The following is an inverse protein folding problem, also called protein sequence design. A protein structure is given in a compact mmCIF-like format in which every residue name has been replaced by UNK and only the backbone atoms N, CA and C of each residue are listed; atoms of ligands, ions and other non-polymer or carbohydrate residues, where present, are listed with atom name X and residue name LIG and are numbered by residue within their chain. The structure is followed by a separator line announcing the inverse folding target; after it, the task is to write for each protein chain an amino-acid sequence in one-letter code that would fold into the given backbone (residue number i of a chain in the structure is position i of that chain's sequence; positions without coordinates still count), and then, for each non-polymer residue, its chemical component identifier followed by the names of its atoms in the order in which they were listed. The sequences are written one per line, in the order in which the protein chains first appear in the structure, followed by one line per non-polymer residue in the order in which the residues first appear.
data_IF_071184922687
#
_entry.id   IF_071184922687
#
_cell.length_a   1.000
_cell.length_b   1.000
_cell.length_c   1.000
_cell.angle_alpha   90.00
_cell.angle_beta   90.00
_cell.angle_gamma   90.00
#
_symmetry.space_group_name_H-M   'P 1'
#
loop_
_entity.id
_entity.type
_entity.pdbx_description
1 polymer ?
#
# COMPACT_ATOMS: atom_id res chain seq x y z
N UNK A 1 -37.37 27.13 -24.88
CA UNK A 1 -36.80 27.91 -23.83
C UNK A 1 -36.94 26.54 -22.67
N UNK A 2 -38.31 26.05 -22.41
CA UNK A 2 -38.26 25.28 -21.66
C UNK A 2 -37.76 23.41 -21.72
N UNK A 3 -37.58 23.22 -23.53
CA UNK A 3 -37.14 21.52 -23.87
C UNK A 3 -35.22 21.85 -23.20
N UNK A 4 -34.74 22.97 -23.48
CA UNK A 4 -32.95 23.04 -23.33
C UNK A 4 -33.01 22.82 -21.57
N UNK A 5 -33.90 23.28 -20.87
CA UNK A 5 -33.32 22.93 -19.14
C UNK A 5 -33.91 21.71 -19.01
N UNK A 6 -35.11 21.30 -19.42
CA UNK A 6 -35.03 19.89 -19.28
C UNK A 6 -33.86 18.90 -19.13
N UNK A 7 -33.48 18.96 -20.93
CA UNK A 7 -32.21 18.63 -21.35
C UNK A 7 -31.43 18.33 -20.72
N UNK A 8 -30.73 19.64 -20.40
CA UNK A 8 -29.48 20.27 -19.62
C UNK A 8 -29.29 19.19 -18.02
N UNK A 9 -30.81 19.21 -17.63
CA UNK A 9 -31.28 18.88 -15.81
C UNK A 9 -30.92 16.88 -16.08
N UNK A 10 -31.59 16.22 -17.55
CA UNK A 10 -31.58 14.65 -17.59
C UNK A 10 -29.72 14.92 -17.77
N UNK A 11 -29.19 15.53 -18.53
CA UNK A 11 -27.40 14.95 -18.46
C UNK A 11 -26.89 15.73 -17.75
N UNK A 12 -26.87 16.41 -16.73
CA UNK A 12 -26.22 16.67 -15.65
C UNK A 12 -26.71 15.81 -14.64
N UNK A 13 -27.74 15.46 -14.85
CA UNK A 13 -28.19 13.82 -13.99
C UNK A 13 -27.61 12.49 -14.17
N UNK A 14 -27.03 11.97 -15.38
CA UNK A 14 -26.85 10.89 -15.96
C UNK A 14 -25.51 11.43 -15.56
N UNK A 15 -24.56 12.33 -15.84
CA UNK A 15 -23.39 12.85 -15.23
C UNK A 15 -23.07 12.07 -13.71
N UNK A 16 -23.59 12.78 -13.32
CA UNK A 16 -23.83 13.02 -11.82
C UNK A 16 -24.33 10.73 -11.37
N UNK A 17 -24.89 10.21 -11.74
CA UNK A 17 -25.07 8.92 -11.52
C UNK A 17 -23.56 8.03 -11.84
N UNK A 18 -23.21 8.36 -13.02
CA UNK A 18 -22.39 8.30 -13.91
C UNK A 18 -21.22 7.73 -12.87
N UNK A 19 -20.75 9.50 -12.44
CA UNK A 19 -19.65 9.71 -11.26
C UNK A 19 -19.72 9.00 -9.92
N UNK A 20 -21.38 9.00 -9.18
CA UNK A 20 -21.12 7.95 -8.38
C UNK A 20 -20.74 6.66 -8.62
N UNK A 21 -21.20 6.15 -9.31
CA UNK A 21 -21.06 4.69 -9.97
C UNK A 21 -19.38 4.50 -10.09
N UNK A 22 -19.23 5.21 -11.18
CA UNK A 22 -17.21 4.98 -10.42
C UNK A 22 -16.76 5.26 -9.45
N UNK A 23 -17.53 5.95 -8.87
CA UNK A 23 -16.46 6.23 -7.25
C UNK A 23 -17.14 5.11 -6.48
N UNK A 24 -18.42 4.33 -6.64
CA UNK A 24 -18.28 3.13 -5.90
C UNK A 24 -18.07 2.19 -6.08
N UNK A 25 -17.76 1.71 -7.49
CA UNK A 25 -16.34 0.90 -8.05
C UNK A 25 -15.10 1.02 -7.61
N UNK A 26 -14.73 2.29 -7.78
CA UNK A 26 -13.67 2.26 -6.91
C UNK A 26 -13.27 2.21 -5.48
N UNK A 27 -14.34 2.37 -5.14
CA UNK A 27 -14.72 2.14 -3.34
C UNK A 27 -14.09 1.17 -3.16
N UNK A 28 -15.43 0.30 -3.96
CA UNK A 28 -15.18 -1.34 -3.81
C UNK A 28 -13.99 -2.16 -4.09
N UNK A 29 -13.44 -1.47 -4.90
CA UNK A 29 -11.89 -1.89 -5.06
C UNK A 29 -11.11 -1.72 -4.03
N UNK A 30 -10.98 -0.70 -3.95
CA UNK A 30 -9.80 0.12 -2.56
C UNK A 30 -10.48 -1.46 -1.30
N UNK A 31 -11.40 -1.22 -1.25
CA UNK A 31 -11.67 -2.17 -0.17
C UNK A 31 -11.23 -3.63 -0.13
N UNK A 32 -11.51 -3.84 -1.76
CA UNK A 32 -10.91 -5.55 -1.85
C UNK A 32 -9.61 -5.32 -1.38
N UNK A 33 -8.86 -4.87 -2.00
CA UNK A 33 -6.91 -4.52 -2.18
C UNK A 33 -7.28 -4.29 -0.42
N UNK A 34 -7.60 -3.52 0.33
CA UNK A 34 -7.24 -3.25 1.91
C UNK A 34 -7.46 -4.67 2.24
N UNK A 35 -8.39 -5.53 2.12
CA UNK A 35 -8.91 -6.64 2.58
C UNK A 35 -8.12 -7.82 2.24
N UNK A 36 -7.71 -8.06 1.00
CA UNK A 36 -6.59 -8.88 0.52
C UNK A 36 -5.07 -8.70 1.40
N UNK A 37 -4.95 -7.57 1.50
CA UNK A 37 -3.39 -7.00 2.02
C UNK A 37 -3.08 -7.01 3.44
N UNK A 38 -4.43 -7.17 4.19
CA UNK A 38 -4.51 -7.13 5.79
C UNK A 38 -3.89 -8.52 5.72
N UNK A 39 -4.62 -9.89 4.89
CA UNK A 39 -4.87 -11.41 5.24
C UNK A 39 -3.45 -11.54 5.04
N UNK A 40 -3.16 -11.14 3.74
CA UNK A 40 -1.66 -11.38 3.54
C UNK A 40 -0.39 -10.73 4.64
N UNK A 41 -0.89 -9.94 5.38
CA UNK A 41 0.45 -8.86 5.90
C UNK A 41 0.66 -7.99 5.51
N UNK A 42 0.65 -7.86 4.15
CA UNK A 42 1.24 -6.52 3.28
C UNK A 42 0.46 -5.14 3.68
N UNK A 43 1.21 -4.69 4.95
CA UNK A 43 1.31 -3.58 5.75
C UNK A 43 0.95 -2.43 4.14
N UNK A 44 1.84 -2.19 3.55
CA UNK A 44 2.22 -1.32 2.95
C UNK A 44 1.30 -0.82 1.50
N UNK A 45 0.64 -1.99 0.99
CA UNK A 45 -0.69 -2.12 0.39
C UNK A 45 -1.69 -1.60 1.23
N UNK A 46 -2.49 -2.76 1.99
CA UNK A 46 -2.97 -1.83 3.17
C UNK A 46 -3.24 -0.91 3.29
N UNK A 47 -2.18 0.03 3.99
CA UNK A 47 -2.16 1.55 4.20
C UNK A 47 -2.21 2.10 2.80
N UNK A 48 -2.03 2.18 1.86
CA UNK A 48 -2.01 2.98 0.89
C UNK A 48 -3.41 2.81 0.40
N UNK A 49 -3.84 1.23 0.28
CA UNK A 49 -5.84 1.41 0.23
C UNK A 49 -6.78 2.10 1.62
N UNK A 50 -6.05 1.94 2.43
CA UNK A 50 -7.44 2.93 3.34
C UNK A 50 -6.59 4.45 3.24
N UNK A 51 -5.73 5.28 3.02
CA UNK A 51 -5.24 5.79 2.61
C UNK A 51 -5.79 6.65 1.49
N UNK A 52 -6.49 5.74 0.40
CA UNK A 52 -6.90 6.08 -0.44
C UNK A 52 -8.67 6.30 -0.26
N UNK A 53 -9.17 5.71 0.05
CA UNK A 53 -10.92 5.40 0.34
C UNK A 53 -10.51 6.58 1.77
N UNK A 54 -9.92 6.73 2.80
CA UNK A 54 -10.50 8.23 3.42
C UNK A 54 -10.05 9.60 2.37
N UNK A 55 -9.29 10.01 1.03
CA UNK A 55 -9.31 10.72 0.54
C UNK A 55 -10.66 11.01 -0.20
N UNK A 56 -11.18 9.86 -0.64
CA UNK A 56 -12.64 9.70 -0.95
C UNK A 56 -13.96 9.94 0.21
N UNK A 57 -13.69 9.56 1.12
CA UNK A 57 -14.71 9.36 2.12
C UNK A 57 -14.16 9.96 3.61
N UNK A 58 -13.54 11.30 4.24
CA UNK A 58 -13.15 11.55 5.37
C UNK A 58 -13.35 11.12 6.09
N UNK A 59 -14.88 10.66 6.57
CA UNK A 59 -15.21 11.16 8.07
C UNK A 59 -15.75 9.45 7.80
N UNK A 60 -14.51 8.51 7.28
CA UNK A 60 -14.54 6.99 7.42
C UNK A 60 -14.38 6.40 8.64
N UNK A 61 -14.45 6.75 9.71
CA UNK A 61 -14.16 6.47 11.06
C UNK A 61 -13.14 4.64 11.41
N UNK A 62 -14.43 4.01 10.78
CA UNK A 62 -14.21 2.61 10.80
C UNK A 62 -12.29 2.26 9.92
N UNK A 63 -12.66 2.73 8.64
CA UNK A 63 -11.10 2.66 7.72
C UNK A 63 -10.20 3.75 8.50
N UNK A 64 -10.38 4.88 9.61
CA UNK A 64 -9.90 5.69 9.80
C UNK A 64 -8.83 5.04 11.00
N UNK A 65 -9.51 3.94 11.89
CA UNK A 65 -9.15 3.09 13.30
C UNK A 65 -8.46 2.12 12.78
N UNK A 66 -8.66 1.18 10.80
CA UNK A 66 -8.06 0.52 10.93
C UNK A 66 -6.89 0.85 9.66
N UNK A 67 -6.56 1.61 9.62
CA UNK A 67 -5.22 2.30 8.77
C UNK A 67 -4.02 2.94 10.41
N UNK A 68 -4.77 2.92 11.19
CA UNK A 68 -4.53 3.66 12.48
C UNK A 68 -3.99 1.94 13.02
N UNK A 69 -4.56 1.22 13.06
CA UNK A 69 -4.15 -0.65 13.78
C UNK A 69 -2.71 -0.94 12.91
N UNK A 70 -2.99 -0.69 11.58
CA UNK A 70 -2.12 -1.60 10.67
C UNK A 70 -0.97 -0.75 10.42
N UNK A 71 -0.69 0.71 10.81
CA UNK A 71 0.40 1.76 11.30
C UNK A 71 1.05 1.55 12.68
N UNK A 72 0.44 0.87 13.59
CA UNK A 72 0.77 0.84 14.98
C UNK A 72 1.77 -0.87 15.06
N UNK A 73 1.10 -1.35 13.53
CA UNK A 73 2.21 -2.62 13.18
C UNK A 73 3.39 -2.76 12.61
N UNK A 74 3.49 -1.79 12.07
CA UNK A 74 4.48 -1.00 11.56
C UNK A 74 5.77 -1.23 12.22
N UNK A 75 6.37 -1.07 13.23
CA UNK A 75 7.51 -1.13 14.10
C UNK A 75 8.12 -2.47 14.29
N UNK A 76 7.09 -3.36 14.66
CA UNK A 76 6.89 -4.65 15.25
C UNK A 76 7.53 -5.42 13.89
N UNK A 77 6.78 -5.06 12.39
CA UNK A 77 6.68 -5.93 11.44
C UNK A 77 8.00 -5.22 10.81
N UNK A 78 8.38 -4.32 10.74
CA UNK A 78 10.07 -3.36 10.45
C UNK A 78 11.54 -4.72 11.59
N UNK A 79 11.08 -4.92 12.16
CA UNK A 79 12.13 -5.44 13.33
C UNK A 79 11.87 -6.55 12.64
N UNK A 80 10.98 -7.68 12.93
CA UNK A 80 11.14 -8.89 11.85
C UNK A 80 11.60 -8.75 11.01
N UNK A 81 11.22 -8.26 10.01
CA UNK A 81 11.70 -8.27 8.34
C UNK A 81 13.28 -7.78 8.54
N UNK A 82 14.08 -7.20 9.47
CA UNK A 82 15.05 -6.74 9.13
C UNK A 82 15.93 -7.99 9.77
N UNK A 83 15.41 -8.34 11.25
CA UNK A 83 16.54 -9.92 11.24
C UNK A 83 16.09 -11.33 10.41
N UNK A 84 14.95 -11.31 9.93
CA UNK A 84 14.87 -11.96 8.65
C UNK A 84 15.70 -11.95 7.39
N UNK A 85 16.10 -10.52 7.00
CA UNK A 85 16.61 -10.34 5.76
C UNK A 85 18.02 -10.83 6.33
N UNK A 86 18.61 -10.03 7.79
CA UNK A 86 20.05 -10.46 8.27
C UNK A 86 20.12 -11.96 8.42
N UNK A 87 19.40 -12.83 8.67
CA UNK A 87 19.74 -14.42 8.57
C UNK A 87 19.77 -14.88 7.18
N UNK A 88 18.96 -14.46 6.30
CA UNK A 88 18.95 -14.61 4.94
C UNK A 88 19.92 -14.43 4.11
N UNK A 89 20.86 -13.12 4.67
CA UNK A 89 22.02 -12.58 4.36
C UNK A 89 23.22 -13.13 5.19
N UNK A 90 23.17 -13.47 6.14
CA UNK A 90 24.03 -14.88 6.75
C UNK A 90 24.19 -15.84 6.18
N UNK A 91 23.04 -16.82 5.36
CA UNK A 91 23.07 -17.67 4.92
C UNK A 91 23.50 -17.66 3.22
N UNK A 92 24.00 -16.92 2.81
CA UNK A 92 24.50 -15.82 1.26
C UNK A 92 23.09 -16.19 0.83
N UNK A 93 21.97 -15.82 0.86
CA UNK A 93 20.76 -15.99 -0.01
C UNK A 93 20.11 -14.95 -0.44
N UNK A 94 21.29 -14.01 -1.11
CA UNK A 94 21.37 -12.52 -1.67
C UNK A 94 20.05 -12.09 -2.00
N UNK A 95 19.34 -12.91 -2.74
CA UNK A 95 18.25 -12.36 -3.64
C UNK A 95 17.10 -12.17 -2.49
N UNK A 96 16.71 -13.18 -1.83
CA UNK A 96 15.87 -13.10 -0.74
C UNK A 96 15.80 -12.35 0.27
N UNK A 97 17.14 -11.70 0.99
CA UNK A 97 17.78 -11.00 1.67
C UNK A 97 17.22 -9.78 1.08
N UNK A 98 17.81 -9.33 -0.08
CA UNK A 98 17.38 -8.46 -0.53
C UNK A 98 16.06 -7.82 -0.71
N UNK A 99 15.51 -8.43 -1.26
CA UNK A 99 13.31 -8.69 -1.57
C UNK A 99 13.11 -8.28 -0.23
N UNK A 100 13.54 -9.02 1.01
CA UNK A 100 13.31 -8.38 2.40
C UNK A 100 13.34 -7.25 2.32
N UNK A 101 14.53 -6.94 2.97
CA UNK A 101 15.18 -5.06 2.94
C UNK A 101 14.19 -4.39 1.72
N UNK A 102 13.86 -4.57 0.63
CA UNK A 102 13.17 -3.67 -0.46
C UNK A 102 11.63 -3.38 0.08
N UNK A 103 11.50 -4.49 0.93
CA UNK A 103 9.78 -4.73 1.23
C UNK A 103 10.13 -4.13 2.40
N UNK A 104 11.05 -3.73 3.23
CA UNK A 104 10.81 -3.65 4.66
C UNK A 104 10.61 -2.12 4.51
N UNK A 105 12.05 -1.67 3.38
CA UNK A 105 12.15 -0.08 2.72
C UNK A 105 10.52 0.62 2.50
N UNK A 106 9.85 -0.08 1.82
CA UNK A 106 8.86 0.27 1.35
C UNK A 106 7.81 0.91 2.50
N UNK A 107 7.74 -0.18 3.83
CA UNK A 107 7.37 0.53 5.41
C UNK A 107 8.03 1.77 5.72
N UNK A 108 9.17 1.14 5.70
CA UNK A 108 10.19 2.85 6.58
C UNK A 108 11.22 3.25 5.30
N UNK A 109 11.06 3.74 4.50
CA UNK A 109 11.88 4.60 4.06
C UNK A 109 13.25 4.91 4.22
N UNK A 110 13.22 5.60 5.72
CA UNK A 110 14.57 5.83 6.70
C UNK A 110 14.99 5.15 7.17
N UNK A 111 14.92 3.77 6.97
CA UNK A 111 15.61 2.60 7.79
C UNK A 111 16.87 2.35 7.50
N UNK A 112 17.78 3.19 8.20
CA UNK A 112 19.12 3.30 7.39
C UNK A 112 20.21 1.74 7.39
N UNK A 113 19.71 1.03 8.61
CA UNK A 113 20.11 -0.04 8.12
C UNK A 113 19.74 -1.16 7.41
N UNK A 114 18.65 -1.23 6.69
CA UNK A 114 18.31 -2.12 6.09
C UNK A 114 19.15 -0.77 4.25
N UNK A 115 18.69 -0.10 4.33
CA UNK A 115 19.02 1.13 3.04
C UNK A 115 20.41 0.51 2.54
N UNK A 116 21.71 0.23 4.04
CA UNK A 116 23.32 0.12 3.87
C UNK A 116 22.99 -1.45 3.49
N UNK A 117 22.17 -2.61 4.07
CA UNK A 117 22.48 -3.82 3.98
C UNK A 117 21.88 -4.05 2.56
N UNK A 118 20.67 -3.61 2.08
CA UNK A 118 20.26 -3.43 1.06
C UNK A 118 21.67 -3.24 -0.47
N UNK A 119 22.13 -2.09 -0.26
CA UNK A 119 23.48 -1.84 -1.30
C UNK A 119 24.50 -2.76 -1.06
N UNK A 120 25.03 -3.10 0.17
CA UNK A 120 25.79 -3.92 0.25
C UNK A 120 25.84 -5.42 -0.23
N UNK A 121 24.77 -5.55 -0.09
CA UNK A 121 23.68 -6.72 -0.83
C UNK A 121 23.95 -6.89 -2.40
N UNK A 122 23.42 -5.69 -2.95
CA UNK A 122 23.29 -5.45 -4.36
C UNK A 122 25.09 -5.47 -4.78
N UNK A 123 25.85 -5.17 -4.14
CA UNK A 123 27.33 -5.25 -4.49
C UNK A 123 27.63 -6.76 -4.61
N UNK A 124 27.60 -7.55 -3.64
CA UNK A 124 28.35 -9.07 -3.12
C UNK A 124 27.32 -9.64 -4.42
N UNK A 125 26.05 -9.25 -4.91
CA UNK A 125 25.70 -9.97 -6.12
C UNK A 125 26.14 -9.78 -7.37
N UNK A 126 26.75 -8.73 -8.08
CA UNK A 126 27.33 -8.84 -8.64
C UNK A 126 28.65 -8.83 -8.77
N UNK A 127 29.29 -9.07 -7.34
CA UNK A 127 31.01 -9.83 -7.19
C UNK A 127 30.44 -11.12 -7.69
N UNK A 128 29.68 -12.24 -6.77
CA UNK A 128 29.43 -13.81 -7.09
C UNK A 128 28.54 -14.06 -7.99
N UNK A 129 28.48 -13.11 -9.11
CA UNK A 129 27.81 -13.73 -10.44
C UNK A 129 26.18 -14.14 -10.12
N UNK A 130 25.81 -13.75 -9.10
CA UNK A 130 24.40 -14.38 -8.59
C UNK A 130 23.52 -12.75 -8.96
#
# INVERSE_FOLDING_TARGET
MVLELTTRHQEATALLQKAEEALRNELATLRQQAAVAAEHGDLATEIAAYQKILELDPNNLKVEAKLKAAQQEIPRRVEEMYRDGVDHYAKRQYQEALKIFETLLKLQPEHAKARDAARNIKEKMIQTGQ
#
